data_IF_789402508614
#
_entry.id   IF_789402508614
#
_cell.length_a   1.000
_cell.length_b   1.000
_cell.length_c   1.000
_cell.angle_alpha   90.00
_cell.angle_beta   90.00
_cell.angle_gamma   90.00
#
_symmetry.space_group_name_H-M   'P 1'
#
loop_
_entity.id
_entity.type
_entity.pdbx_description
1 polymer ?
#
# COMPACT_ATOMS: atom_id res chain seq x y z
N UNK A 1 -2.32 16.12 17.15
CA UNK A 1 -1.34 16.85 17.90
C UNK A 1 0.07 16.52 16.55
N UNK A 2 0.70 17.06 16.18
CA UNK A 2 1.72 16.77 14.75
C UNK A 2 2.92 16.40 15.87
N UNK A 3 3.67 15.48 15.04
CA UNK A 3 4.91 14.84 15.21
C UNK A 3 6.03 15.57 15.62
N UNK A 4 6.80 15.24 16.32
CA UNK A 4 8.24 16.51 16.66
C UNK A 4 8.86 16.29 15.03
N UNK A 5 9.60 17.06 14.70
CA UNK A 5 10.75 17.35 13.43
C UNK A 5 11.72 15.98 13.90
N UNK A 6 12.18 15.82 15.10
CA UNK A 6 13.59 14.87 15.59
C UNK A 6 12.51 13.63 15.45
N UNK A 7 11.15 13.20 15.91
CA UNK A 7 10.74 11.61 15.30
C UNK A 7 10.22 11.56 13.97
N UNK A 8 9.87 12.33 12.91
CA UNK A 8 10.35 12.10 11.41
C UNK A 8 11.75 11.63 11.17
N UNK A 9 12.92 12.23 11.64
CA UNK A 9 14.23 12.05 11.37
C UNK A 9 14.84 10.80 11.93
N UNK A 10 14.12 10.35 13.24
CA UNK A 10 14.69 9.29 13.63
C UNK A 10 13.59 7.92 12.71
N UNK A 11 12.32 7.94 12.81
CA UNK A 11 12.01 6.91 11.50
C UNK A 11 12.16 7.16 9.75
N UNK A 12 13.24 8.35 9.57
CA UNK A 12 13.41 7.97 8.19
C UNK A 12 15.02 7.19 8.17
N UNK A 13 15.62 8.01 9.17
CA UNK A 13 17.04 6.56 9.62
C UNK A 13 16.72 5.14 10.31
N UNK A 14 15.82 5.51 10.90
CA UNK A 14 15.89 3.63 11.24
C UNK A 14 15.53 2.86 9.20
N UNK A 15 14.29 3.57 8.78
CA UNK A 15 14.14 2.92 7.02
C UNK A 15 15.43 2.15 6.16
N UNK A 16 16.48 3.48 6.27
CA UNK A 16 17.85 3.63 5.72
C UNK A 16 18.45 2.87 6.51
N UNK A 17 18.47 2.46 7.35
CA UNK A 17 19.23 1.27 7.99
C UNK A 17 18.94 0.12 8.33
N UNK A 18 17.59 0.07 8.05
CA UNK A 18 16.78 -1.45 7.62
C UNK A 18 16.99 -1.60 5.73
N UNK A 19 17.02 -0.49 5.40
CA UNK A 19 17.42 -0.75 3.83
C UNK A 19 18.56 -1.36 3.98
N UNK A 20 19.50 -0.78 4.26
CA UNK A 20 20.98 -1.23 4.49
C UNK A 20 21.29 -2.50 4.77
N UNK A 21 20.42 -3.12 5.71
CA UNK A 21 20.69 -4.55 6.72
C UNK A 21 20.42 -5.72 5.97
N UNK A 22 19.40 -5.57 4.33
CA UNK A 22 18.69 -6.30 3.82
C UNK A 22 19.77 -7.00 2.75
N UNK A 23 20.24 -8.01 2.62
CA UNK A 23 20.62 -8.98 1.42
C UNK A 23 20.10 -8.78 0.47
N UNK A 24 20.38 -9.08 -1.11
CA UNK A 24 20.42 -8.98 -1.86
C UNK A 24 18.64 -9.60 -2.53
N UNK A 25 18.89 -10.90 -2.25
CA UNK A 25 17.19 -11.16 -1.85
C UNK A 25 16.03 -10.48 -1.59
N UNK A 26 15.89 -10.26 -0.55
CA UNK A 26 15.98 -9.68 0.84
C UNK A 26 15.06 -7.98 -0.33
N UNK A 27 16.01 -7.15 -0.40
CA UNK A 27 15.90 -6.33 -1.26
C UNK A 27 15.36 -6.41 -2.66
N UNK A 28 15.28 -7.27 -3.18
CA UNK A 28 14.85 -7.93 -4.06
C UNK A 28 13.23 -7.95 -4.18
N UNK A 29 13.14 -8.77 -3.13
CA UNK A 29 11.33 -9.16 -2.80
C UNK A 29 10.36 -7.79 -2.17
N UNK A 30 11.67 -7.01 -1.16
CA UNK A 30 11.13 -5.99 -0.53
C UNK A 30 10.06 -5.48 -1.27
N UNK A 31 10.09 -4.96 -2.84
CA UNK A 31 8.93 -4.23 -3.56
C UNK A 31 7.81 -4.83 -3.98
N UNK A 32 8.05 -6.02 -4.43
CA UNK A 32 6.71 -7.01 -4.54
C UNK A 32 5.73 -7.03 -3.53
N UNK A 33 6.55 -7.46 -2.21
CA UNK A 33 5.95 -7.56 -0.83
C UNK A 33 5.07 -6.58 -0.31
N UNK A 34 5.36 -5.18 -0.80
CA UNK A 34 5.29 -3.95 -0.43
C UNK A 34 3.94 -3.87 -1.20
N UNK A 35 4.10 -4.17 -2.50
CA UNK A 35 2.87 -3.87 -3.39
C UNK A 35 2.02 -5.09 -3.06
N UNK A 36 2.04 -6.27 -2.51
CA UNK A 36 1.11 -7.13 -2.17
C UNK A 36 -0.10 -6.74 -1.26
N UNK A 37 1.42 -6.15 0.10
CA UNK A 37 0.73 -5.75 1.17
C UNK A 37 -0.84 -4.29 0.90
N UNK A 38 0.21 -3.40 -0.20
CA UNK A 38 -1.00 -2.63 -0.96
C UNK A 38 -2.18 -2.97 -1.15
N UNK A 39 -2.16 -3.80 -1.84
CA UNK A 39 -2.92 -4.32 -2.27
C UNK A 39 -4.06 -5.34 -1.53
N UNK A 40 -3.42 -5.93 -0.37
CA UNK A 40 -4.38 -6.78 0.63
C UNK A 40 -5.56 -5.53 1.16
N UNK A 41 -4.50 -4.76 2.13
CA UNK A 41 -5.00 -3.57 2.29
C UNK A 41 -6.32 -2.91 1.76
N UNK A 42 -6.34 -2.57 0.21
CA UNK A 42 -7.13 -2.41 -0.27
C UNK A 42 -8.43 -3.42 -0.81
N UNK A 43 -7.84 -4.17 -0.69
CA UNK A 43 -9.16 -5.03 -0.94
C UNK A 43 -9.58 -5.49 0.77
N UNK A 44 -9.12 -5.41 1.56
CA UNK A 44 -9.95 -5.20 2.74
C UNK A 44 -11.11 -4.58 3.22
N UNK A 45 -10.61 -3.05 2.84
CA UNK A 45 -11.37 -1.84 2.77
C UNK A 45 -12.73 -2.16 2.13
N UNK A 46 -12.20 -2.68 1.02
CA UNK A 46 -13.63 -3.39 -0.05
C UNK A 46 -14.47 -4.26 0.26
N UNK A 47 -14.10 -5.12 1.45
CA UNK A 47 -14.83 -6.38 1.99
C UNK A 47 -15.12 -5.71 3.22
N UNK A 48 -14.73 -4.61 3.71
CA UNK A 48 -15.48 -4.01 5.26
C UNK A 48 -17.11 -3.13 4.31
N UNK A 49 -16.56 -2.74 3.40
CA UNK A 49 -18.12 -2.00 2.71
C UNK A 49 -18.64 -3.09 2.29
N UNK A 50 -18.60 -4.19 1.86
CA UNK A 50 -19.35 -5.00 1.09
C UNK A 50 -18.94 -6.56 1.81
N UNK A 51 -20.00 -6.41 2.75
CA UNK A 51 -19.29 -7.91 3.86
C UNK A 51 -20.20 -9.04 2.60
N UNK A 52 -21.20 -8.91 2.17
CA UNK A 52 -21.47 -10.49 1.15
C UNK A 52 -20.75 -10.68 0.23
N UNK A 53 -19.99 -9.74 -0.11
CA UNK A 53 -18.75 -9.81 -1.70
C UNK A 53 -18.42 -11.14 -1.77
N UNK A 54 -18.40 -12.04 -2.63
CA UNK A 54 -17.35 -12.99 -2.71
C UNK A 54 -15.74 -12.12 -3.65
N UNK A 55 -14.78 -13.17 -3.60
CA UNK A 55 -13.11 -12.33 -4.15
C UNK A 55 -13.36 -12.26 -5.51
N UNK A 56 -14.16 -12.77 -6.56
CA UNK A 56 -14.26 -12.09 -7.80
C UNK A 56 -15.38 -11.02 -7.74
N UNK A 57 -15.70 -10.68 -6.93
CA UNK A 57 -16.81 -9.19 -7.01
C UNK A 57 -15.69 -8.51 -5.95
N UNK A 58 -15.11 -8.69 -5.32
CA UNK A 58 -13.86 -7.87 -4.65
C UNK A 58 -12.93 -7.23 -5.45
N UNK A 59 -12.52 -8.34 -6.53
CA UNK A 59 -11.40 -7.72 -7.60
C UNK A 59 -12.07 -6.89 -9.23
N UNK A 60 -13.56 -7.51 -8.92
CA UNK A 60 -14.22 -6.31 -9.91
C UNK A 60 -14.25 -4.71 -9.14
N UNK A 61 -14.60 -5.04 -7.72
CA UNK A 61 -14.67 -3.56 -7.63
C UNK A 61 -13.54 -2.72 -7.91
N UNK A 62 -12.30 -3.74 -7.13
CA UNK A 62 -11.41 -2.88 -7.23
C UNK A 62 -10.55 -2.50 -8.30
N UNK A 63 -10.77 -3.22 -9.30
CA UNK A 63 -10.62 -2.22 -10.97
C UNK A 63 -11.35 -1.32 -11.42
N UNK A 64 -12.52 -1.49 -10.83
CA UNK A 64 -13.59 -0.27 -11.01
C UNK A 64 -12.97 1.33 -10.40
N UNK A 65 -12.41 0.97 -8.97
CA UNK A 65 -11.98 1.84 -8.39
C UNK A 65 -10.38 2.66 -9.09
N UNK A 66 -9.69 1.50 -9.14
CA UNK A 66 -8.65 1.58 -10.42
C UNK A 66 -8.82 3.11 -11.29
N UNK A 67 -10.25 2.30 -12.46
CA UNK A 67 -10.08 2.92 -13.28
C UNK A 67 -10.70 4.45 -13.01
N UNK A 68 -11.14 4.46 -11.59
CA UNK A 68 -11.87 6.03 -11.31
C UNK A 68 -10.85 6.87 -10.92
N UNK A 69 -9.92 6.59 -10.41
CA UNK A 69 -8.60 6.67 -9.77
C UNK A 69 -7.95 7.73 -11.20
N UNK A 70 -7.63 6.99 -11.78
CA UNK A 70 -7.01 7.21 -13.38
C UNK A 70 -7.60 8.61 -13.84
N UNK A 71 -9.13 8.16 -14.23
CA UNK A 71 -9.63 9.70 -14.40
C UNK A 71 -10.20 10.98 -13.57
N UNK A 72 -9.67 10.45 -12.25
CA UNK A 72 -9.71 11.60 -11.71
C UNK A 72 -8.26 12.25 -11.59
N UNK A 73 -7.30 11.40 -11.95
CA UNK A 73 -5.70 11.71 -11.82
C UNK A 73 -5.65 12.95 -13.04
N UNK A 74 -5.92 12.03 -14.55
CA UNK A 74 -6.09 13.12 -15.12
C UNK A 74 -7.05 13.50 -15.84
N UNK A 75 -7.68 14.21 -14.86
CA UNK A 75 -8.79 15.58 -14.62
C UNK A 75 -7.81 16.61 -14.01
N UNK A 76 -6.92 16.22 -13.29
CA UNK A 76 -6.40 17.28 -12.64
C UNK A 76 -5.11 18.44 -12.99
#
# INVERSE_FOLDING_TARGET
>A
MEPSPHLIDQVFLDKVTSAKAMTEEQRFLAGPELFDFACEWTKAGIRDMNPNADDAKVLELLRKRIALGEKLELSR
#
